data_IF_263716694671
#
_entry.id   IF_263716694671
#
_cell.length_a   1.000
_cell.length_b   1.000
_cell.length_c   1.000
_cell.angle_alpha   90.00
_cell.angle_beta   90.00
_cell.angle_gamma   90.00
#
_symmetry.space_group_name_H-M   'P 1'
#
loop_
_entity.id
_entity.type
_entity.pdbx_description
1 polymer ?
#
# COMPACT_ATOMS: atom_id res chain seq x y z
N UNK A 1 -26.63 -1.52 12.96
CA UNK A 1 -25.60 -2.02 13.47
C UNK A 1 -24.25 -2.02 12.53
N UNK A 2 -23.84 -0.27 12.94
CA UNK A 2 -22.86 -0.29 11.94
C UNK A 2 -21.35 -0.13 12.38
N UNK A 3 -21.38 -0.14 14.00
CA UNK A 3 -20.35 -0.12 14.64
C UNK A 3 -19.25 -1.50 14.62
N UNK A 4 -18.55 -0.86 13.79
CA UNK A 4 -17.43 -2.30 14.15
C UNK A 4 -16.17 -2.28 13.06
N UNK A 5 -16.91 -2.30 11.40
CA UNK A 5 -16.11 -2.41 10.37
C UNK A 5 -14.81 -1.27 10.30
N UNK A 6 -15.39 0.29 10.79
CA UNK A 6 -14.39 1.48 10.84
C UNK A 6 -13.28 0.91 12.12
N UNK A 7 -13.52 0.78 12.89
CA UNK A 7 -12.41 -0.17 13.85
C UNK A 7 -11.77 -0.59 13.82
N UNK A 8 -11.98 -2.07 13.18
CA UNK A 8 -11.03 -3.08 13.00
C UNK A 8 -10.29 -2.21 11.58
N UNK A 9 -10.64 -1.72 10.46
CA UNK A 9 -9.62 -1.41 9.32
C UNK A 9 -8.73 -0.10 10.01
N UNK A 10 -8.91 0.67 11.05
CA UNK A 10 -7.81 1.36 11.81
C UNK A 10 -7.19 0.91 12.68
N UNK A 11 -7.52 -0.40 13.47
CA UNK A 11 -6.21 -1.47 14.25
C UNK A 11 -5.67 -1.97 12.86
N UNK A 12 -6.01 -2.80 11.86
CA UNK A 12 -5.05 -3.06 10.67
C UNK A 12 -4.18 -2.10 10.13
N UNK A 13 -4.73 -0.57 10.05
CA UNK A 13 -3.76 -0.02 9.37
C UNK A 13 -2.62 0.54 10.57
N UNK A 14 -2.95 0.79 11.02
CA UNK A 14 -1.92 0.87 12.66
C UNK A 14 -1.39 -0.16 12.72
N UNK A 15 -1.50 -1.51 12.65
CA UNK A 15 -0.49 -2.66 12.76
C UNK A 15 0.39 -2.45 11.65
N UNK A 16 0.36 -2.24 10.31
CA UNK A 16 0.64 -2.19 9.09
C UNK A 16 2.16 -1.15 9.37
N UNK A 17 1.69 -0.09 10.12
CA UNK A 17 2.39 1.06 10.25
C UNK A 17 3.40 0.69 11.20
N UNK A 18 2.87 0.07 12.00
CA UNK A 18 3.48 -0.64 13.29
C UNK A 18 4.66 -1.46 12.80
N UNK A 19 4.07 -2.46 11.43
CA UNK A 19 5.58 -3.80 11.08
C UNK A 19 6.03 -2.99 10.47
N UNK A 20 5.51 -1.86 9.86
CA UNK A 20 6.65 -0.92 8.42
C UNK A 20 7.60 -0.23 9.11
N UNK A 21 7.51 0.20 10.10
CA UNK A 21 8.12 1.35 11.71
C UNK A 21 9.39 0.42 11.85
N UNK A 22 9.09 -1.17 11.88
CA UNK A 22 9.82 -2.22 12.48
C UNK A 22 11.40 -2.44 11.52
N UNK A 23 10.96 -2.18 10.39
CA UNK A 23 11.92 -2.13 9.21
C UNK A 23 11.93 -3.56 8.32
N UNK A 24 10.77 -4.12 8.57
CA UNK A 24 10.49 -5.28 7.46
C UNK A 24 10.67 -5.13 6.40
N UNK A 25 11.31 -6.44 5.53
CA UNK A 25 11.70 -6.01 4.45
C UNK A 25 11.04 -6.81 3.19
N UNK A 26 10.01 -7.62 3.64
CA UNK A 26 8.93 -7.94 2.51
C UNK A 26 7.17 -7.70 3.77
N UNK A 27 6.62 -7.08 2.75
CA UNK A 27 5.71 -6.88 3.52
C UNK A 27 4.86 -7.48 1.90
N UNK A 28 3.17 -7.84 2.47
CA UNK A 28 2.00 -8.59 1.74
C UNK A 28 0.84 -8.05 2.59
N UNK A 29 0.01 -7.33 1.87
CA UNK A 29 -1.39 -6.89 2.06
C UNK A 29 -2.09 -7.26 1.25
N UNK A 30 -3.09 -8.41 1.64
CA UNK A 30 -4.02 -8.46 1.12
C UNK A 30 -5.46 -8.18 1.37
N UNK A 31 -6.16 -7.83 0.94
CA UNK A 31 -8.09 -7.42 1.58
C UNK A 31 -8.88 -8.35 1.02
N UNK A 32 -9.85 -9.11 1.39
CA UNK A 32 -10.98 -9.66 1.16
C UNK A 32 -11.75 -8.85 0.06
N UNK A 33 -11.49 -9.03 -1.37
CA UNK A 33 -12.37 -8.46 -2.64
C UNK A 33 -13.90 -7.98 -2.08
N UNK A 34 -14.52 -9.07 -1.35
CA UNK A 34 -16.14 -8.79 -1.35
C UNK A 34 -16.06 -7.46 -0.98
N UNK A 35 -15.59 -6.78 -0.05
CA UNK A 35 -16.07 -5.19 0.83
C UNK A 35 -15.34 -4.24 -0.32
N UNK A 36 -16.15 -3.42 -1.07
CA UNK A 36 -15.73 -2.25 -2.00
C UNK A 36 -16.20 -1.11 -0.65
N UNK A 37 -15.22 -1.39 0.14
CA UNK A 37 -15.44 -0.30 1.69
C UNK A 37 -14.31 -0.01 1.70
N UNK A 38 -14.02 1.36 1.20
CA UNK A 38 -13.47 2.33 0.30
C UNK A 38 -12.57 2.83 1.71
N UNK A 39 -12.63 2.14 2.86
CA UNK A 39 -12.08 2.33 4.15
C UNK A 39 -10.74 1.77 4.59
N UNK A 40 -10.19 0.74 3.55
CA UNK A 40 -8.67 0.09 3.76
C UNK A 40 -7.70 0.53 3.10
N UNK A 41 -7.33 1.67 3.09
CA UNK A 41 -5.97 2.33 2.97
C UNK A 41 -5.53 2.06 3.53
N UNK A 42 -3.86 2.00 2.76
CA UNK A 42 -2.83 1.88 3.35
C UNK A 42 -1.94 3.35 4.32
N UNK A 43 -1.24 2.81 5.59
CA UNK A 43 -1.20 4.14 5.71
C UNK A 43 -0.02 4.35 5.30
N UNK A 44 0.23 5.82 5.65
CA UNK A 44 1.89 6.45 4.76
C UNK A 44 2.66 6.53 4.85
N UNK A 45 3.10 5.75 6.34
CA UNK A 45 4.36 5.06 6.18
C UNK A 45 4.99 4.39 5.31
N UNK A 46 4.51 3.77 4.65
CA UNK A 46 4.94 2.53 3.37
C UNK A 46 5.83 3.50 2.68
N UNK A 47 5.24 4.90 2.23
CA UNK A 47 5.81 4.94 1.02
C UNK A 47 7.21 6.07 1.72
N UNK A 48 7.59 5.79 2.92
CA UNK A 48 9.06 6.22 3.42
C UNK A 48 9.73 5.04 4.06
N UNK A 49 9.45 3.70 3.40
CA UNK A 49 10.05 2.63 4.52
C UNK A 49 11.45 2.67 3.46
N UNK A 50 12.47 2.53 4.33
CA UNK A 50 13.64 2.40 3.84
C UNK A 50 14.55 1.08 3.71
N UNK A 51 13.70 -0.05 4.10
CA UNK A 51 14.15 -1.55 4.53
C UNK A 51 13.33 -2.22 3.61
N UNK A 52 12.34 -1.60 3.25
CA UNK A 52 11.41 -2.59 2.03
C UNK A 52 11.64 -3.04 1.06
N UNK A 53 12.02 -4.66 0.86
CA UNK A 53 12.64 -4.87 -0.46
C UNK A 53 11.86 -5.33 -1.02
N UNK A 54 10.59 -5.88 -0.76
CA UNK A 54 9.43 -6.57 -1.30
C UNK A 54 8.14 -6.24 -0.78
N UNK A 55 7.18 -5.79 -1.63
CA UNK A 55 5.55 -4.94 -1.32
C UNK A 55 4.83 -5.79 -2.43
N UNK A 56 3.98 -6.39 -1.42
CA UNK A 56 2.43 -6.85 -2.55
C UNK A 56 1.31 -6.39 -1.71
N UNK A 57 0.28 -5.97 -2.62
CA UNK A 57 -0.15 -5.29 -2.28
C UNK A 57 -1.69 -5.44 -3.14
N UNK A 58 -2.67 -6.03 -2.59
CA UNK A 58 -4.21 -7.03 -3.52
C UNK A 58 -5.29 -6.57 -2.61
N UNK A 59 -6.14 -5.68 -3.47
CA UNK A 59 -7.62 -5.02 -2.69
C UNK A 59 -7.63 -4.32 -2.30
N UNK A 60 -6.21 -3.59 -1.96
CA UNK A 60 -6.28 -2.08 -0.92
C UNK A 60 -6.52 -0.55 -1.57
N UNK A 61 -6.24 0.04 -0.76
CA UNK A 61 -6.74 1.83 -1.03
C UNK A 61 -5.11 2.13 -0.78
N UNK A 62 -5.14 2.93 -2.00
CA UNK A 62 -3.67 4.09 -2.16
C UNK A 62 -4.25 5.40 -1.98
N UNK A 63 -3.60 5.99 -1.37
CA UNK A 63 -4.02 7.50 -0.62
C UNK A 63 -2.88 8.60 -1.51
N UNK A 64 -2.85 9.16 -2.43
CA UNK A 64 -1.66 10.48 -2.63
C UNK A 64 -1.08 11.11 -1.24
N UNK A 65 0.55 10.56 -0.50
CA UNK A 65 0.69 11.41 0.51
C UNK A 65 0.98 12.59 0.97
N UNK A 66 1.13 13.40 -0.44
CA UNK A 66 1.58 14.94 -0.57
C UNK A 66 3.26 15.14 -0.33
N UNK A 67 4.15 13.88 -0.33
CA UNK A 67 5.33 14.30 -0.23
C UNK A 67 5.95 13.02 -1.16
N UNK A 68 7.20 13.51 -1.35
CA UNK A 68 8.00 12.60 -2.22
C UNK A 68 7.91 11.32 -1.78
N UNK A 69 7.54 10.48 -2.81
CA UNK A 69 7.96 9.15 -1.69
C UNK A 69 9.86 8.70 -2.06
N UNK A 70 9.96 7.63 -1.25
CA UNK A 70 11.02 7.32 -1.17
C UNK A 70 10.92 5.56 -0.34
N UNK A 71 11.28 5.12 -1.40
CA UNK A 71 11.62 3.55 -1.62
C UNK A 71 13.01 2.82 -1.69
N UNK A 72 14.44 3.43 -0.91
CA UNK A 72 15.73 3.17 -1.74
C UNK A 72 16.04 1.89 -2.10
N UNK A 73 15.37 0.34 -1.32
CA UNK A 73 15.74 -0.77 -1.53
C UNK A 73 14.50 -1.79 -1.73
N UNK A 74 13.70 -1.16 -1.95
CA UNK A 74 12.47 -1.96 -2.98
C UNK A 74 12.98 -2.51 -4.25
N UNK A 75 12.87 -3.54 -4.42
CA UNK A 75 13.46 -4.72 -5.80
C UNK A 75 12.18 -5.12 -6.38
N UNK A 76 11.23 -5.12 -5.82
CA UNK A 76 10.22 -6.01 -6.00
C UNK A 76 8.88 -5.25 -5.68
N UNK A 77 7.23 -5.11 -6.52
CA UNK A 77 6.44 -4.59 -6.49
C UNK A 77 5.55 -5.35 -7.58
N UNK A 78 4.63 -5.76 -6.74
CA UNK A 78 3.59 -6.05 -7.07
C UNK A 78 2.21 -5.56 -6.39
N UNK A 79 0.90 -5.05 -7.50
CA UNK A 79 -0.13 -4.20 -7.37
C UNK A 79 -1.31 -5.07 -7.86
N UNK A 80 -1.95 -5.40 -7.58
CA UNK A 80 -3.47 -5.84 -7.77
C UNK A 80 -4.73 -5.44 -6.71
N UNK A 81 -5.49 -5.43 -8.43
CA UNK A 81 -6.88 -4.47 -8.05
C UNK A 81 -6.78 -3.34 -7.27
N UNK A 82 -6.04 -2.41 -6.86
CA UNK A 82 -5.57 -1.49 -6.20
C UNK A 82 -6.92 -0.42 -6.01
N UNK A 83 -7.18 0.63 -5.33
CA UNK A 83 -8.31 1.51 -5.39
C UNK A 83 -7.06 2.87 -5.06
N UNK A 84 -7.89 3.47 -5.94
CA UNK A 84 -7.29 5.07 -5.77
C UNK A 84 -8.44 6.04 -5.24
N UNK A 85 -7.92 6.56 -3.90
CA UNK A 85 -8.43 7.90 -3.36
C UNK A 85 -8.67 8.70 -3.87
N UNK A 86 -10.26 9.24 -4.26
CA UNK A 86 -10.81 10.43 -5.55
C UNK A 86 -10.02 9.72 -6.71
N UNK A 87 -10.18 8.77 -6.89
CA UNK A 87 -9.59 7.93 -8.21
C UNK A 87 -8.38 8.36 -9.14
N UNK A 88 -7.20 9.08 -8.27
CA UNK A 88 -6.00 9.77 -8.41
C UNK A 88 -5.07 8.41 -9.40
N UNK A 89 -4.94 8.36 -9.97
CA UNK A 89 -4.02 7.33 -10.60
C UNK A 89 -2.85 7.52 -10.48
N UNK A 90 -2.34 8.67 -10.27
CA UNK A 90 -0.73 9.56 -10.13
C UNK A 90 -0.60 8.77 -9.04
N UNK A 91 -0.68 8.36 -7.82
CA UNK A 91 -0.15 7.32 -7.04
C UNK A 91 1.04 6.41 -7.24
N UNK A 92 0.36 5.77 -8.10
CA UNK A 92 1.59 5.01 -8.78
C UNK A 92 2.76 5.44 -9.42
N UNK A 93 2.83 6.32 -10.33
CA UNK A 93 3.82 7.37 -11.00
C UNK A 93 4.79 7.77 -9.85
N UNK A 94 3.95 8.21 -8.57
CA UNK A 94 4.97 8.57 -6.97
C UNK A 94 5.37 7.60 -6.86
N UNK A 95 4.77 6.22 -6.41
CA UNK A 95 5.16 5.33 -6.12
C UNK A 95 6.79 4.92 -6.65
N UNK A 96 6.74 4.46 -7.39
CA UNK A 96 7.33 4.27 -9.14
C UNK A 96 8.78 4.69 -8.94
N UNK A 97 8.54 6.27 -9.33
CA UNK A 97 9.75 7.13 -9.11
C UNK A 97 10.09 7.41 -7.66
N UNK A 98 9.70 6.95 -6.70
CA UNK A 98 10.28 6.91 -5.41
C UNK A 98 11.26 5.38 -5.40
N UNK A 99 11.28 4.55 -6.31
CA UNK A 99 12.01 3.39 -6.00
C UNK A 99 13.23 3.12 -7.53
N UNK A 100 14.42 4.00 -6.48
CA UNK A 100 15.03 3.41 -7.49
C UNK A 100 15.99 2.64 -7.87
N UNK A 101 15.48 1.56 -7.06
CA UNK A 101 16.19 -0.12 -7.66
C UNK A 101 15.41 -0.49 -7.94
N UNK A 102 14.18 -0.74 -8.05
CA UNK A 102 12.82 -1.48 -9.19
C UNK A 102 13.38 -2.50 -10.15
N UNK A 103 13.68 -4.03 -9.70
CA UNK A 103 13.69 -4.49 -10.78
C UNK A 103 12.61 -5.86 -11.28
N UNK A 104 11.85 -6.23 -10.27
CA UNK A 104 10.49 -6.24 -10.34
C UNK A 104 9.17 -5.51 -10.38
N UNK A 105 8.37 -5.55 -11.42
CA UNK A 105 7.05 -4.86 -10.99
C UNK A 105 6.08 -5.48 -11.47
N UNK A 106 4.89 -5.94 -11.19
CA UNK A 106 4.00 -6.67 -11.40
C UNK A 106 2.67 -5.88 -11.13
N UNK A 107 1.89 -5.49 -12.11
CA UNK A 107 0.50 -4.53 -12.03
C UNK A 107 -0.62 -5.42 -12.80
N UNK A 108 -1.62 -5.92 -12.04
CA UNK A 108 -2.92 -6.65 -12.19
C UNK A 108 -3.86 -5.59 -12.08
N UNK A 109 -4.61 -5.65 -13.05
CA UNK A 109 -6.55 -5.04 -12.89
C UNK A 109 -7.05 -5.97 -12.69
N UNK A 110 -7.74 -6.53 -11.63
CA UNK A 110 -8.95 -7.64 -11.49
C UNK A 110 -9.35 -7.86 -12.57
N UNK A 111 -9.35 -9.10 -13.16
CA UNK A 111 -10.75 -9.55 -14.01
C UNK A 111 -12.28 -9.73 -13.72
#
# INVERSE_FOLDING_TARGET
>A
KYVDCNASLFRISKLISTVVNRGVEHLAVESCSRFRDTNSFMPLDIYKSKTLVSLKLAYVGLSNPGFVVSLPCLKSMHLESIMYRNGDPFIIENLISGCAVLEDLTVCWGG
#
